data_IF_905728967755
#
_entry.id   IF_905728967755
#
_cell.length_a   1.000
_cell.length_b   1.000
_cell.length_c   1.000
_cell.angle_alpha   90.00
_cell.angle_beta   90.00
_cell.angle_gamma   90.00
#
_symmetry.space_group_name_H-M   'P 1'
#
loop_
_entity.id
_entity.type
_entity.pdbx_description
1 polymer ?
#
# COMPACT_ATOMS: atom_id res chain seq x y z
N UNK A 1 -42.20 -51.45 38.40
CA UNK A 1 -40.74 -51.09 38.82
C UNK A 1 -40.07 -50.81 37.38
N UNK A 2 -38.94 -49.61 37.57
CA UNK A 2 -37.92 -48.95 37.51
C UNK A 2 -37.50 -48.72 35.43
N UNK A 3 -37.61 -47.87 35.53
CA UNK A 3 -36.17 -46.97 35.19
C UNK A 3 -35.23 -47.49 33.36
N UNK A 4 -35.23 -46.66 32.63
CA UNK A 4 -34.94 -45.50 32.41
C UNK A 4 -35.02 -44.65 31.37
N UNK A 5 -34.95 -43.42 31.13
CA UNK A 5 -34.76 -43.01 29.89
C UNK A 5 -33.31 -42.25 29.42
N UNK A 6 -32.95 -43.03 28.53
CA UNK A 6 -31.73 -42.59 28.21
C UNK A 6 -31.86 -41.01 26.77
N UNK A 7 -31.40 -40.40 27.81
CA UNK A 7 -31.25 -39.25 27.48
C UNK A 7 -29.33 -39.29 26.23
N UNK A 8 -29.60 -39.12 25.08
CA UNK A 8 -28.41 -39.32 24.46
C UNK A 8 -27.78 -37.60 24.10
N UNK A 9 -26.96 -36.71 24.97
CA UNK A 9 -25.95 -35.69 25.08
C UNK A 9 -25.48 -35.74 23.89
N UNK A 10 -25.88 -35.18 23.11
CA UNK A 10 -24.54 -34.72 21.82
C UNK A 10 -23.98 -33.20 22.41
N UNK A 11 -22.65 -33.82 22.38
CA UNK A 11 -21.66 -32.62 23.23
C UNK A 11 -21.35 -32.18 21.65
N UNK A 12 -21.64 -31.08 21.61
CA UNK A 12 -21.01 -29.91 20.61
C UNK A 12 -20.16 -28.91 20.62
N UNK A 13 -19.41 -30.10 20.18
CA UNK A 13 -17.84 -29.62 20.44
C UNK A 13 -17.95 -28.52 19.48
N UNK A 14 -18.36 -26.67 19.82
CA UNK A 14 -17.97 -25.74 19.55
C UNK A 14 -15.72 -25.15 19.05
N UNK A 15 -15.71 -25.41 17.70
CA UNK A 15 -14.07 -25.69 17.48
C UNK A 15 -14.50 -24.41 17.68
N UNK A 16 -14.15 -23.61 19.03
CA UNK A 16 -13.48 -22.40 18.59
C UNK A 16 -12.75 -22.64 17.55
N UNK A 17 -12.78 -21.72 16.22
CA UNK A 17 -12.12 -21.24 15.41
C UNK A 17 -10.91 -20.68 16.23
N UNK A 18 -9.76 -20.53 16.83
CA UNK A 18 -8.67 -19.53 17.04
C UNK A 18 -8.08 -19.09 15.89
N UNK A 19 -8.96 -17.93 15.51
CA UNK A 19 -8.63 -17.61 14.54
C UNK A 19 -7.02 -16.64 14.76
N UNK A 20 -5.99 -17.24 14.87
CA UNK A 20 -4.56 -16.76 14.92
C UNK A 20 -4.59 -15.03 15.01
N UNK A 21 -4.57 -14.56 15.41
CA UNK A 21 -4.96 -12.85 15.81
C UNK A 21 -3.79 -12.31 14.68
N UNK A 22 -3.79 -12.09 13.02
CA UNK A 22 -2.53 -11.57 12.32
C UNK A 22 -2.69 -10.30 12.48
N UNK A 23 -2.31 -9.88 13.40
CA UNK A 23 -2.27 -7.83 12.92
C UNK A 23 -1.12 -7.16 12.22
N UNK A 24 -0.48 -7.76 11.34
CA UNK A 24 0.75 -7.39 10.89
C UNK A 24 1.09 -8.35 10.00
N UNK A 25 0.33 -9.10 9.22
CA UNK A 25 1.07 -9.80 7.66
C UNK A 25 1.65 -8.96 6.70
N UNK A 26 2.53 -9.25 6.14
CA UNK A 26 3.15 -8.29 5.34
C UNK A 26 2.34 -8.29 4.14
N UNK A 27 2.91 -6.75 3.37
CA UNK A 27 2.08 -6.57 2.20
C UNK A 27 3.17 -7.33 0.84
N UNK A 28 2.83 -8.09 0.58
CA UNK A 28 3.93 -8.87 -0.47
C UNK A 28 3.58 -8.22 -1.87
N UNK A 29 5.08 -7.97 -2.31
CA UNK A 29 5.52 -7.03 -3.62
C UNK A 29 5.78 -7.60 -4.53
N UNK A 30 4.75 -8.49 -5.39
CA UNK A 30 4.72 -9.36 -6.19
C UNK A 30 5.24 -8.56 -8.14
N UNK A 31 5.13 -9.78 -8.62
CA UNK A 31 5.73 -9.60 -9.84
C UNK A 31 4.55 -8.92 -11.06
N UNK A 32 3.37 -8.66 -10.28
CA UNK A 32 2.58 -7.19 -10.79
C UNK A 32 2.79 -6.05 -10.20
N UNK A 33 3.61 -5.75 -9.06
CA UNK A 33 3.69 -4.52 -8.82
C UNK A 33 4.82 -3.64 -9.38
N UNK A 34 4.82 -3.70 -10.80
CA UNK A 34 6.48 -3.68 -11.90
C UNK A 34 6.44 -1.65 -11.63
N UNK A 35 5.61 -0.93 -10.84
CA UNK A 35 5.23 0.28 -10.55
C UNK A 35 4.86 0.88 -9.62
N UNK A 36 5.21 1.93 -8.94
CA UNK A 36 3.98 2.77 -8.13
C UNK A 36 2.72 2.69 -8.18
N UNK A 37 2.54 3.34 -9.42
CA UNK A 37 1.08 2.95 -9.57
C UNK A 37 0.21 1.08 -9.61
N UNK A 38 1.06 0.50 -9.65
CA UNK A 38 0.56 -1.09 -10.08
C UNK A 38 0.88 -1.75 -8.85
N UNK A 39 1.08 -0.85 -7.85
CA UNK A 39 1.47 -1.60 -6.39
C UNK A 39 -0.09 -1.51 -5.72
N UNK A 40 0.35 -1.68 -4.23
CA UNK A 40 -1.04 -1.79 -3.27
C UNK A 40 -1.28 -0.01 -2.81
N UNK A 41 -2.10 0.54 -2.34
CA UNK A 41 -2.07 1.43 -1.47
C UNK A 41 -2.36 1.02 -0.38
N UNK A 42 -1.41 1.73 0.89
CA UNK A 42 -1.52 1.61 2.36
C UNK A 42 -2.91 2.91 2.39
N UNK A 43 -4.01 2.63 3.00
CA UNK A 43 -4.49 3.46 3.23
C UNK A 43 -4.28 4.90 4.00
N UNK A 44 -4.05 4.37 5.56
CA UNK A 44 -3.24 5.24 5.93
C UNK A 44 -1.53 4.75 6.41
N UNK A 45 -0.88 5.79 5.68
CA UNK A 45 0.71 5.55 5.70
C UNK A 45 1.09 5.47 6.90
N UNK A 46 0.44 6.27 7.67
CA UNK A 46 0.86 6.60 9.26
C UNK A 46 0.71 5.05 9.89
N UNK A 47 0.34 4.02 9.66
CA UNK A 47 -0.20 2.59 10.08
C UNK A 47 1.34 1.64 9.76
N UNK A 48 1.91 1.19 11.05
CA UNK A 48 2.77 0.24 10.91
C UNK A 48 2.56 -0.66 9.89
N UNK A 49 3.24 -1.08 8.24
CA UNK A 49 3.33 -1.92 7.52
C UNK A 49 4.57 -2.42 7.10
N UNK A 50 5.01 -3.71 6.89
CA UNK A 50 6.38 -4.18 6.95
C UNK A 50 5.39 -4.63 5.45
N UNK A 51 6.43 -4.41 4.23
CA UNK A 51 6.44 -4.95 2.74
C UNK A 51 7.67 -5.60 2.63
N UNK A 52 7.39 -6.16 1.79
CA UNK A 52 8.50 -7.57 1.03
C UNK A 52 8.35 -7.86 -0.35
N UNK A 53 9.58 -7.59 -0.96
CA UNK A 53 10.22 -6.95 -2.06
C UNK A 53 10.96 -8.56 -2.57
N UNK A 54 10.72 -9.27 -3.47
CA UNK A 54 11.56 -10.17 -4.23
C UNK A 54 12.04 -9.49 -5.53
N UNK A 55 13.20 -9.92 -6.13
CA UNK A 55 13.86 -9.74 -7.30
C UNK A 55 15.19 -10.75 -7.81
N UNK A 56 14.44 -11.18 -8.88
CA UNK A 56 15.70 -12.61 -9.56
C UNK A 56 16.75 -11.62 -10.09
N UNK A 57 16.43 -10.51 -10.92
CA UNK A 57 17.67 -9.47 -11.31
C UNK A 57 17.58 -8.37 -11.30
N UNK A 58 19.19 -7.79 -11.58
CA UNK A 58 19.13 -6.54 -11.51
C UNK A 58 17.86 -5.88 -12.58
N UNK A 59 17.90 -4.47 -12.02
CA UNK A 59 16.81 -3.45 -13.28
C UNK A 59 15.15 -4.11 -13.21
N UNK A 60 14.68 -4.97 -12.03
CA UNK A 60 13.46 -4.86 -11.71
C UNK A 60 13.10 -3.30 -10.70
N UNK A 61 11.83 -3.48 -11.02
CA UNK A 61 10.89 -2.89 -10.00
C UNK A 61 9.96 -3.38 -9.32
N UNK A 62 9.77 -3.22 -8.51
CA UNK A 62 8.62 -3.25 -7.27
C UNK A 62 8.38 -1.63 -6.68
N UNK A 63 7.02 -1.49 -6.42
CA UNK A 63 6.70 0.07 -6.09
C UNK A 63 5.31 -0.49 -5.18
N UNK A 64 5.50 0.35 -4.49
CA UNK A 64 3.53 0.65 -3.75
C UNK A 64 3.57 2.42 -3.63
N UNK A 65 2.57 2.56 -3.01
CA UNK A 65 1.35 3.28 -2.60
C UNK A 65 1.27 4.07 -1.31
N UNK A 66 1.59 5.01 -0.29
CA UNK A 66 0.69 5.74 0.97
C UNK A 66 0.13 6.91 0.74
N UNK A 67 -0.44 6.76 1.29
CA UNK A 67 -1.61 8.14 1.59
C UNK A 67 -1.20 8.66 2.76
N UNK A 68 -0.67 10.23 2.80
CA UNK A 68 -0.18 10.59 4.10
C UNK A 68 -1.41 12.24 4.01
N UNK A 69 -1.87 12.53 5.74
CA UNK A 69 -2.47 14.26 5.37
C UNK A 69 -1.04 14.84 5.58
N UNK A 70 -1.11 16.15 5.65
CA UNK A 70 0.00 17.19 5.72
C UNK A 70 0.06 17.31 7.17
N UNK A 71 1.25 17.45 7.49
CA UNK A 71 1.91 17.56 8.45
C UNK A 71 2.56 16.06 9.47
N UNK A 72 1.59 15.22 9.09
CA UNK A 72 2.31 13.63 9.21
C UNK A 72 3.14 13.51 8.87
N UNK A 73 3.57 11.92 9.80
CA UNK A 73 5.29 11.40 10.14
C UNK A 73 5.53 10.31 8.78
N UNK A 74 5.88 11.15 7.52
CA UNK A 74 6.35 9.89 6.69
C UNK A 74 7.54 9.43 7.71
N UNK A 75 7.19 7.89 8.08
CA UNK A 75 8.18 7.44 8.73
C UNK A 75 8.24 5.91 7.43
N UNK A 76 10.05 5.69 6.91
CA UNK A 76 10.05 4.69 6.09
C UNK A 76 11.61 4.04 6.70
N UNK A 77 10.99 2.51 6.64
CA UNK A 77 12.58 2.04 7.30
C UNK A 77 13.08 0.74 6.22
N UNK A 78 14.56 0.94 6.15
CA UNK A 78 14.76 -0.27 5.25
C UNK A 78 15.70 -1.88 6.04
N UNK A 79 14.88 -3.00 5.77
CA UNK A 79 15.50 -3.60 6.20
C UNK A 79 16.12 -4.99 5.44
N UNK A 80 16.98 -5.92 6.09
CA UNK A 80 16.81 -7.07 5.20
C UNK A 80 16.98 -8.26 6.44
N UNK A 81 17.06 -9.62 6.06
CA UNK A 81 17.05 -10.96 7.30
C UNK A 81 17.96 -10.57 6.92
N UNK A 82 18.97 -10.58 8.65
CA UNK A 82 19.82 -11.27 8.93
C UNK A 82 20.39 -12.68 8.89
N UNK A 83 20.49 -13.15 7.41
CA UNK A 83 21.12 -14.40 6.58
C UNK A 83 21.53 -13.96 5.35
N UNK A 84 21.96 -15.31 5.18
CA UNK A 84 22.85 -15.07 3.59
C UNK A 84 21.99 -15.62 2.21
N UNK A 85 22.03 -14.89 1.22
CA UNK A 85 23.03 -13.89 0.62
C UNK A 85 23.04 -12.65 1.22
N UNK A 86 21.55 -11.66 1.25
CA UNK A 86 21.92 -10.46 1.31
C UNK A 86 22.39 -9.65 2.84
N UNK A 87 22.44 -10.11 3.83
CA UNK A 87 23.32 -9.71 4.97
C UNK A 87 24.78 -10.12 4.58
N UNK A 88 25.08 -10.41 3.72
CA UNK A 88 26.55 -10.84 3.36
C UNK A 88 26.65 -9.93 1.92
N UNK A 89 25.85 -8.95 1.01
CA UNK A 89 25.84 -8.21 0.16
C UNK A 89 26.47 -6.66 0.70
N UNK A 90 27.37 -6.39 -0.19
CA UNK A 90 27.34 -4.90 -0.28
C UNK A 90 26.55 -3.89 -0.02
N UNK A 91 26.23 -2.66 0.00
CA UNK A 91 25.50 -2.05 -0.11
C UNK A 91 24.96 -1.43 -1.10
N UNK A 92 25.86 -1.37 -1.79
CA UNK A 92 25.84 -1.03 -3.22
C UNK A 92 25.26 -2.07 -4.17
N UNK A 93 24.95 -3.22 -3.89
CA UNK A 93 24.22 -4.60 -4.63
C UNK A 93 22.82 -4.14 -4.51
N UNK A 94 22.70 -3.92 -3.14
CA UNK A 94 21.20 -3.98 -2.67
C UNK A 94 20.30 -2.79 -3.48
N UNK A 95 18.66 -3.24 -3.63
CA UNK A 95 17.94 -2.56 -4.13
C UNK A 95 17.85 -0.79 -3.97
N UNK A 96 17.67 -0.06 -4.39
CA UNK A 96 17.36 1.04 -4.19
C UNK A 96 16.14 1.76 -3.67
N UNK A 97 15.48 2.58 -3.20
CA UNK A 97 14.79 3.20 -3.26
C UNK A 97 14.52 4.32 -3.14
N UNK A 98 13.32 4.73 -4.17
CA UNK A 98 13.39 6.36 -4.42
C UNK A 98 11.47 6.38 -3.87
N UNK A 99 11.42 7.45 -3.43
CA UNK A 99 9.94 8.11 -2.56
C UNK A 99 9.64 9.58 -3.01
N UNK A 100 8.89 9.26 -4.06
CA UNK A 100 8.10 10.47 -4.41
C UNK A 100 7.21 11.16 -3.82
N UNK A 101 7.06 12.54 -3.15
CA UNK A 101 6.16 13.09 -2.93
C UNK A 101 5.00 13.52 -3.62
N UNK A 102 3.90 14.01 -3.28
CA UNK A 102 2.68 14.03 -4.03
C UNK A 102 3.04 15.54 -5.01
N UNK A 103 3.87 16.71 -4.64
CA UNK A 103 4.09 17.33 -5.32
C UNK A 103 5.47 17.43 -6.56
N UNK A 104 5.73 15.73 -6.64
CA UNK A 104 6.25 15.02 -7.76
C UNK A 104 7.91 15.10 -7.08
N UNK A 105 8.60 15.74 -6.16
CA UNK A 105 9.64 15.90 -5.37
C UNK A 105 9.86 14.70 -4.71
N UNK A 106 11.18 14.66 -5.62
CA UNK A 106 11.94 13.23 -5.14
C UNK A 106 12.68 12.71 -4.02
N UNK A 107 13.12 11.75 -3.17
CA UNK A 107 13.73 11.82 -2.42
C UNK A 107 14.27 10.18 -2.71
N UNK A 108 15.80 9.66 -2.30
CA UNK A 108 16.64 8.34 -2.39
C UNK A 108 17.12 8.35 -1.26
N UNK A 109 16.27 7.26 -0.78
CA UNK A 109 16.78 6.57 0.42
C UNK A 109 18.36 6.22 0.54
N UNK A 110 18.99 6.84 1.43
CA UNK A 110 21.03 6.27 1.68
C UNK A 110 20.47 5.43 2.88
N UNK A 111 21.40 4.60 2.66
CA UNK A 111 21.75 3.53 3.60
C UNK A 111 23.34 4.43 4.78
N UNK A 112 22.68 4.18 5.76
CA UNK A 112 23.26 5.19 7.26
C UNK A 112 23.84 4.21 8.08
N UNK A 113 23.30 3.40 7.99
CA UNK A 113 23.69 2.21 9.20
C UNK A 113 23.82 0.45 8.89
N UNK A 114 23.84 -0.45 9.50
CA UNK A 114 23.77 -1.80 9.68
C UNK A 114 23.88 -2.05 10.95
N UNK A 115 22.47 -2.42 11.74
CA UNK A 115 22.39 -2.70 13.00
C UNK A 115 21.27 -3.59 12.92
N UNK A 116 21.51 -4.54 13.81
CA UNK A 116 21.30 -6.04 14.31
C UNK A 116 19.47 -5.41 15.23
N UNK A 117 18.48 -6.19 14.89
CA UNK A 117 17.46 -6.01 15.56
C UNK A 117 16.66 -7.51 15.06
N UNK A 118 16.08 -7.64 16.27
CA UNK A 118 15.16 -9.21 16.86
C UNK A 118 13.78 -8.62 16.68
N UNK A 119 13.21 -9.04 15.62
CA UNK A 119 11.69 -8.96 15.24
C UNK A 119 10.95 -10.04 16.48
N UNK A 120 10.66 -9.67 17.90
CA UNK A 120 10.01 -11.09 18.68
C UNK A 120 8.91 -11.49 17.78
N UNK A 121 7.59 -11.12 17.18
CA UNK A 121 6.46 -11.94 16.80
C UNK A 121 6.74 -13.30 15.82
N UNK A 122 7.64 -12.51 14.50
CA UNK A 122 7.88 -13.58 13.55
C UNK A 122 9.29 -14.13 13.58
N UNK A 123 9.83 -13.72 15.15
CA UNK A 123 11.16 -14.49 15.44
C UNK A 123 12.14 -14.26 14.41
N UNK A 124 12.29 -13.33 13.65
CA UNK A 124 13.33 -13.33 12.77
C UNK A 124 14.38 -11.52 13.20
N UNK A 125 15.12 -12.45 13.07
CA UNK A 125 16.82 -10.93 13.30
C UNK A 125 16.85 -10.37 11.50
N UNK A 126 16.87 -9.42 11.49
CA UNK A 126 16.94 -8.49 10.60
C UNK A 126 18.05 -7.37 11.05
N UNK A 127 18.38 -6.61 10.08
CA UNK A 127 19.77 -5.90 9.46
C UNK A 127 18.72 -4.58 9.57
N UNK A 128 18.60 -3.19 9.99
CA UNK A 128 18.14 -2.05 9.39
C UNK A 128 19.53 -1.84 8.87
N UNK A 129 18.77 -0.83 7.66
CA UNK A 129 20.27 -0.63 6.44
C UNK A 129 19.82 0.98 6.31
N UNK A 130 18.54 1.22 6.86
CA UNK A 130 18.00 3.06 6.35
C UNK A 130 17.17 3.46 7.51
N UNK A 131 16.73 4.63 7.56
CA UNK A 131 15.76 5.18 8.06
C UNK A 131 15.54 6.61 7.54
N UNK A 132 14.51 6.53 7.05
CA UNK A 132 14.15 7.97 6.56
C UNK A 132 12.68 8.60 7.15
N UNK A 133 12.78 10.10 7.59
CA UNK A 133 11.84 10.25 7.94
C UNK A 133 11.31 12.01 7.73
N UNK A 134 10.07 12.85 7.83
CA UNK A 134 9.56 13.99 7.08
C UNK A 134 8.57 14.17 7.60
N UNK A 135 8.38 15.58 7.67
CA UNK A 135 6.73 16.07 7.50
C UNK A 135 6.36 15.87 6.10
N UNK A 136 4.99 14.93 6.10
CA UNK A 136 4.08 14.87 4.69
C UNK A 136 3.97 15.83 4.23
N UNK A 137 3.51 16.22 3.39
CA UNK A 137 2.15 16.69 2.12
C UNK A 137 0.93 15.87 2.06
N UNK A 138 0.09 16.51 2.01
CA UNK A 138 -1.16 15.77 1.92
C UNK A 138 -1.42 15.30 0.84
N UNK A 139 -1.72 13.60 0.39
CA UNK A 139 -1.68 13.12 -1.07
C UNK A 139 -1.11 11.73 -1.06
N UNK A 140 -1.05 11.39 -2.23
CA UNK A 140 -0.24 10.00 -2.16
C UNK A 140 1.42 9.81 -2.70
N UNK A 141 2.16 9.40 -1.64
CA UNK A 141 3.77 9.12 -2.02
C UNK A 141 3.82 7.26 -2.20
N UNK A 142 4.68 7.86 -3.79
CA UNK A 142 4.84 6.84 -4.78
C UNK A 142 6.28 6.30 -3.96
N UNK A 143 5.82 4.93 -3.60
CA UNK A 143 7.70 4.15 -3.50
C UNK A 143 8.16 3.28 -4.48
N UNK A 144 9.52 3.55 -5.22
CA UNK A 144 9.84 2.26 -5.96
C UNK A 144 10.83 1.88 -5.89
N UNK A 145 11.24 0.93 -5.88
CA UNK A 145 12.32 -0.45 -5.47
C UNK A 145 12.61 -0.82 -6.52
N UNK A 146 13.97 -0.17 -6.62
CA UNK A 146 14.72 -0.53 -8.06
C UNK A 146 15.83 -1.64 -7.94
N UNK A 147 16.10 -3.12 -8.48
CA UNK A 147 17.22 -3.68 -7.81
C UNK A 147 18.30 -3.37 -8.51
N UNK A 148 19.56 -3.75 -7.81
CA UNK A 148 20.68 -3.75 -8.56
C UNK A 148 21.30 -5.19 -8.72
N UNK A 149 20.55 -6.18 -8.01
CA UNK A 149 21.00 -7.66 -8.24
C UNK A 149 19.85 -8.57 -8.01
N UNK A 150 19.88 -9.94 -7.94
CA UNK A 150 19.19 -10.67 -7.25
C UNK A 150 19.13 -10.13 -5.29
N UNK A 151 17.71 -10.13 -4.73
CA UNK A 151 17.63 -9.31 -3.71
C UNK A 151 16.17 -9.93 -2.91
N UNK A 152 16.46 -10.31 -1.68
CA UNK A 152 15.03 -10.16 -0.67
C UNK A 152 15.28 -9.25 0.37
N UNK A 153 14.15 -8.41 -0.03
CA UNK A 153 14.33 -7.26 0.65
C UNK A 153 12.83 -7.13 2.05
N UNK A 154 12.94 -6.28 2.86
CA UNK A 154 11.54 -5.72 4.19
C UNK A 154 11.88 -4.31 3.85
N UNK A 155 10.82 -3.26 3.83
CA UNK A 155 10.60 -2.33 3.92
C UNK A 155 9.93 -2.04 4.77
N UNK A 156 9.35 -0.95 5.26
CA UNK A 156 8.44 -0.80 6.13
C UNK A 156 8.32 1.10 5.92
N UNK A 157 6.90 1.37 5.89
CA UNK A 157 6.31 2.81 6.39
C UNK A 157 5.22 2.55 7.80
N UNK A 158 5.11 3.93 8.38
CA UNK A 158 4.01 4.39 9.32
C UNK A 158 4.61 3.75 10.93
N UNK A 159 4.23 3.79 11.74
CA UNK A 159 4.93 3.42 13.16
C UNK A 159 3.52 3.47 14.04
N UNK A 160 2.33 3.34 13.62
CA UNK A 160 0.88 2.94 14.68
C UNK A 160 0.81 1.22 14.67
N UNK A 161 0.98 0.74 15.48
CA UNK A 161 0.98 -0.75 15.67
C UNK A 161 -0.38 -1.20 15.49
N UNK A 162 -1.27 -0.67 14.44
CA UNK A 162 -2.44 -1.24 14.77
C UNK A 162 -3.16 -1.60 13.47
N UNK A 163 -4.32 -2.49 12.98
CA UNK A 163 -4.93 -2.91 11.61
C UNK A 163 -4.80 -1.84 10.78
N UNK A 164 -4.72 -1.70 9.35
CA UNK A 164 -4.73 -0.95 8.50
C UNK A 164 -5.14 -1.35 7.30
N UNK A 165 -5.69 -0.76 6.86
CA UNK A 165 -5.99 -0.95 5.22
C UNK A 165 -5.51 -0.95 4.27
N UNK A 166 -5.25 -1.56 3.11
CA UNK A 166 -4.56 -2.08 1.87
C UNK A 166 -5.63 -1.98 0.95
N UNK A 167 -5.51 -0.85 0.02
CA UNK A 167 -5.93 -1.50 -1.47
C UNK A 167 -5.02 -2.02 -2.27
N UNK A 168 -5.72 -2.60 -3.54
CA UNK A 168 -5.05 -3.17 -4.92
C UNK A 168 -5.31 -2.17 -6.06
N UNK A 169 -4.53 -1.64 -6.76
CA UNK A 169 -4.43 -0.75 -7.70
C UNK A 169 -5.42 -1.38 -8.93
N UNK A 170 -6.27 -0.75 -9.46
CA UNK A 170 -6.87 -0.93 -10.71
C UNK A 170 -8.04 -1.88 -10.32
N UNK A 171 -8.36 -1.76 -8.97
CA UNK A 171 -9.96 -2.83 -8.50
C UNK A 171 -10.72 -1.95 -7.72
N UNK A 172 -11.74 -1.79 -8.16
CA UNK A 172 -12.68 -1.09 -6.98
C UNK A 172 -12.73 -1.59 -5.99
N UNK A 173 -12.54 -0.56 -4.95
CA UNK A 173 -12.34 -0.56 -3.99
C UNK A 173 -14.09 -0.62 -3.11
N UNK A 174 -14.12 -1.78 -1.84
CA UNK A 174 -15.13 -2.20 -1.29
C UNK A 174 -15.30 -1.17 -0.15
N UNK A 175 -15.50 -0.12 0.15
CA UNK A 175 -15.99 1.01 1.10
C UNK A 175 -17.02 0.73 1.89
N UNK A 176 -17.47 1.04 3.09
CA UNK A 176 -18.82 1.18 3.73
C UNK A 176 -19.23 2.72 2.99
N UNK A 177 -20.51 2.65 3.05
CA UNK A 177 -21.43 3.47 2.69
C UNK A 177 -21.30 4.76 3.78
N UNK A 178 -21.34 6.06 3.50
CA UNK A 178 -21.15 7.02 4.14
C UNK A 178 -22.33 7.96 3.39
N UNK A 179 -23.07 8.56 4.20
CA UNK A 179 -24.18 9.45 4.35
C UNK A 179 -24.24 10.70 3.51
N UNK A 180 -22.65 10.90 3.52
CA UNK A 180 -22.29 12.32 2.63
C UNK A 180 -20.89 11.31 2.25
N UNK A 181 -20.61 11.23 0.88
CA UNK A 181 -19.55 10.50 0.48
C UNK A 181 -18.41 11.57 0.41
N UNK A 182 -17.58 11.45 1.09
CA UNK A 182 -15.89 11.69 0.94
C UNK A 182 -15.02 10.62 0.20
N UNK A 183 -14.66 11.49 -0.70
CA UNK A 183 -13.37 10.85 -1.23
C UNK A 183 -12.30 10.41 -0.49
N UNK A 184 -11.71 9.80 -0.57
CA UNK A 184 -9.92 10.27 0.19
C UNK A 184 -9.15 9.55 -1.43
N UNK A 185 -7.94 10.67 -0.73
CA UNK A 185 -6.68 10.14 -1.89
C UNK A 185 -6.39 8.77 -2.22
N UNK A 186 -6.13 8.11 -1.09
CA UNK A 186 -6.77 6.54 -1.48
C UNK A 186 -7.12 5.91 -1.94
N UNK A 187 -8.21 6.58 -1.92
CA UNK A 187 -9.42 5.58 -2.63
C UNK A 187 -9.44 6.17 -4.17
N UNK A 188 -9.66 7.08 -4.24
CA UNK A 188 -9.08 7.89 -5.23
C UNK A 188 -7.96 7.31 -5.60
N UNK A 189 -7.27 7.10 -5.74
CA UNK A 189 -5.71 6.55 -6.22
C UNK A 189 -6.21 4.72 -6.79
N UNK A 190 -7.06 4.52 -5.84
CA UNK A 190 -7.37 2.99 -7.02
C UNK A 190 -7.88 2.42 -8.12
N UNK A 191 -8.32 3.80 -8.48
CA UNK A 191 -9.13 3.99 -10.03
C UNK A 191 -7.63 4.31 -11.17
N UNK A 192 -6.46 4.64 -10.75
CA UNK A 192 -5.10 4.43 -11.45
C UNK A 192 -4.86 3.15 -11.55
N UNK A 193 -4.98 3.19 -13.46
CA UNK A 193 -4.42 1.47 -13.98
C UNK A 193 -6.12 1.17 -14.17
N UNK A 194 -6.88 1.85 -13.99
CA UNK A 194 -8.15 1.32 -14.41
C UNK A 194 -8.89 1.40 -16.10
N UNK A 195 -9.23 0.71 -17.15
CA UNK A 195 -10.40 1.47 -17.89
C UNK A 195 -10.72 2.28 -17.73
N UNK A 196 -11.51 3.53 -18.39
CA UNK A 196 -11.89 4.19 -18.64
C UNK A 196 -13.75 4.23 -18.01
N UNK A 197 -14.51 3.43 -18.70
CA UNK A 197 -15.65 2.96 -18.35
C UNK A 197 -15.52 2.10 -17.09
N UNK A 198 -14.71 1.34 -16.74
CA UNK A 198 -14.34 0.37 -15.48
C UNK A 198 -14.03 1.65 -14.37
N UNK A 199 -13.45 2.60 -14.56
CA UNK A 199 -13.47 3.85 -13.64
C UNK A 199 -14.60 4.78 -13.32
N UNK A 200 -15.71 4.80 -14.23
CA UNK A 200 -16.53 5.76 -14.06
C UNK A 200 -17.84 4.91 -13.49
N UNK A 201 -17.65 3.38 -14.08
CA UNK A 201 -18.49 2.61 -13.43
C UNK A 201 -18.34 2.13 -11.95
N UNK A 202 -17.44 2.49 -11.36
CA UNK A 202 -16.86 2.38 -10.14
C UNK A 202 -16.98 3.53 -9.23
N UNK A 203 -16.87 4.90 -9.45
CA UNK A 203 -16.73 6.05 -9.01
C UNK A 203 -18.50 5.89 -9.01
N UNK A 204 -19.13 5.75 -10.05
CA UNK A 204 -21.18 5.76 -9.67
C UNK A 204 -21.56 4.78 -8.71
N UNK A 205 -21.02 3.29 -8.53
CA UNK A 205 -20.97 2.09 -7.61
C UNK A 205 -21.29 2.85 -6.44
N UNK A 206 -20.24 3.61 -6.45
CA UNK A 206 -19.42 4.31 -4.70
C UNK A 206 -20.20 5.55 -4.53
N UNK A 207 -20.92 5.79 -5.26
CA UNK A 207 -22.07 7.16 -5.53
C UNK A 207 -20.70 8.54 -5.77
N UNK A 208 -19.94 8.73 -6.17
CA UNK A 208 -18.56 9.51 -6.13
C UNK A 208 -19.29 10.38 -7.70
N UNK A 209 -18.90 11.74 -7.75
CA UNK A 209 -18.29 12.51 -9.06
C UNK A 209 -17.44 11.87 -9.64
N UNK A 210 -17.78 11.83 -10.96
CA UNK A 210 -16.78 11.59 -11.63
C UNK A 210 -16.50 12.29 -13.09
N UNK A 211 -15.51 12.61 -12.85
CA UNK A 211 -14.95 13.97 -14.10
C UNK A 211 -13.41 13.68 -14.88
N UNK A 212 -13.62 14.03 -16.02
CA UNK A 212 -11.95 14.05 -17.15
C UNK A 212 -11.93 15.05 -17.11
N UNK A 213 -10.45 15.21 -16.52
CA UNK A 213 -9.55 16.44 -16.49
C UNK A 213 -8.87 16.62 -17.41
N UNK A 214 -8.28 15.64 -18.20
CA UNK A 214 -7.62 15.37 -19.33
C UNK A 214 -7.76 13.78 -19.84
N UNK A 215 -7.59 13.97 -21.32
CA UNK A 215 -7.63 12.71 -21.98
C UNK A 215 -6.83 12.78 -23.70
N UNK A 216 -5.81 11.84 -23.29
CA UNK A 216 -4.78 11.81 -24.59
C UNK A 216 -4.50 12.74 -24.88
N UNK A 217 -3.89 14.02 -24.08
CA UNK A 217 -3.34 15.30 -24.27
C UNK A 217 -4.00 16.48 -24.10
N UNK A 218 -5.73 15.92 -24.69
CA UNK A 218 -6.83 17.06 -24.45
C UNK A 218 -7.20 17.33 -23.20
N UNK A 219 -6.53 18.58 -22.82
CA UNK A 219 -7.61 19.22 -20.88
C UNK A 219 -8.84 19.49 -21.72
N UNK A 220 -9.46 19.30 -20.31
CA UNK A 220 -11.20 19.58 -20.17
C UNK A 220 -10.87 20.76 -19.62
N UNK A 221 -12.40 22.12 -19.92
CA UNK A 221 -12.27 22.74 -18.58
C UNK A 221 -12.71 22.87 -17.09
N UNK A 222 -12.04 22.99 -15.86
CA UNK A 222 -12.67 22.10 -14.80
C UNK A 222 -13.01 23.53 -14.39
N UNK A 223 -14.41 23.37 -12.95
CA UNK A 223 -14.19 24.32 -12.11
C UNK A 223 -13.48 24.02 -10.77
N UNK A 224 -13.34 24.80 -10.20
CA UNK A 224 -12.75 24.93 -9.16
C UNK A 224 -13.43 24.90 -7.67
N UNK A 225 -14.10 24.03 -7.63
CA UNK A 225 -15.52 23.89 -6.87
C UNK A 225 -15.35 23.27 -5.46
N UNK A 226 -13.95 22.54 -4.98
CA UNK A 226 -13.60 21.90 -4.00
C UNK A 226 -14.31 21.03 -3.35
N UNK A 227 -15.42 20.37 -4.13
CA UNK A 227 -16.24 18.88 -4.28
C UNK A 227 -15.22 17.94 -3.43
N UNK A 228 -15.16 17.25 -2.66
CA UNK A 228 -14.81 16.46 -1.93
C UNK A 228 -15.27 14.77 -2.20
N UNK A 229 -16.72 14.98 -3.03
CA UNK A 229 -17.33 14.05 -3.30
C UNK A 229 -17.44 13.53 -4.66
N UNK A 230 -16.26 13.92 -5.07
CA UNK A 230 -15.50 13.52 -6.67
C UNK A 230 -14.68 13.38 -6.82
N UNK A 231 -14.10 13.15 -7.77
CA UNK A 231 -13.03 11.91 -8.08
C UNK A 231 -12.78 13.18 -9.90
N UNK A 232 -11.53 13.80 -10.25
CA UNK A 232 -11.23 13.71 -11.63
C UNK A 232 -9.82 13.10 -11.65
N UNK A 233 -10.14 12.38 -13.10
CA UNK A 233 -9.44 11.66 -13.76
C UNK A 233 -8.34 12.11 -14.85
N UNK A 234 -6.93 11.74 -15.00
CA UNK A 234 -6.65 11.76 -16.36
C UNK A 234 -6.17 11.03 -17.16
N UNK A 235 -6.41 10.55 -18.09
CA UNK A 235 -6.70 9.41 -18.93
C UNK A 235 -5.80 9.24 -20.23
N UNK A 236 -4.99 8.31 -20.16
CA UNK A 236 -4.30 8.27 -21.34
C UNK A 236 -4.32 6.50 -22.29
N UNK A 237 -4.43 6.85 -23.50
CA UNK A 237 -4.71 5.43 -24.31
C UNK A 237 -6.33 4.72 -23.35
N UNK A 238 -7.27 5.55 -23.12
CA UNK A 238 -8.71 4.85 -22.45
C UNK A 238 -7.56 3.94 -21.05
N UNK A 239 -6.66 4.27 -20.28
CA UNK A 239 -6.36 4.18 -19.42
C UNK A 239 -6.50 4.94 -18.08
N UNK A 240 -7.13 5.08 -16.73
CA UNK A 240 -6.40 6.47 -16.13
C UNK A 240 -5.28 6.33 -15.71
N UNK A 241 -4.50 7.17 -15.72
CA UNK A 241 -2.96 7.53 -14.95
C UNK A 241 -2.87 8.31 -13.98
N UNK A 242 -4.00 9.06 -13.68
CA UNK A 242 -4.02 9.92 -12.51
C UNK A 242 -5.44 10.17 -11.98
N UNK A 243 -5.46 10.08 -10.85
CA UNK A 243 -6.72 10.19 -10.11
C UNK A 243 -6.17 11.59 -8.92
N UNK A 244 -7.43 12.46 -8.70
CA UNK A 244 -7.18 13.09 -7.68
C UNK A 244 -8.63 13.83 -7.14
N UNK A 245 -8.92 13.69 -5.58
CA UNK A 245 -9.90 14.03 -5.37
C UNK A 245 -10.35 15.95 -5.85
N UNK A 246 -11.50 15.96 -6.06
CA UNK A 246 -12.22 17.81 -6.19
C UNK A 246 -12.17 17.40 -8.13
#
# INVERSE_FOLDING_TARGET
MKKLAFASLVTAFSLFNTGLATAHQPVELGLKNTRATQGPILVDGTISFALRAEFTKANQERGFRASLKQGELLNFEYLIIDKAPENKMALNKLPTVTITAPDGAKSVVKFTERTKFYEPYGRTNYLYLARFSSAALDGIYNFSIKSKAKASITVSTGSKETFGQVFQPSICPTIEQQQTPTVTNAQAATLIGMKKDAATSCAAKLGWGYRVGQEDDQLFALTKDYRLDRVTVVIKKGIVTESVVG
#
